data_IF_894015541236
#
_entry.id   IF_894015541236
#
_cell.length_a   1.000
_cell.length_b   1.000
_cell.length_c   1.000
_cell.angle_alpha   90.00
_cell.angle_beta   90.00
_cell.angle_gamma   90.00
#
_symmetry.space_group_name_H-M   'P 1'
#
loop_
_entity.id
_entity.type
_entity.pdbx_description
1 polymer ?
#
# COMPACT_ATOMS: atom_id res chain seq x y z
N UNK A 1 -25.55 31.48 8.26
CA UNK A 1 -25.21 29.85 8.13
C UNK A 1 -24.44 30.16 7.16
N UNK A 2 -22.81 29.25 7.36
CA UNK A 2 -21.80 28.80 6.10
C UNK A 2 -21.23 27.78 7.13
N UNK A 3 -21.89 26.51 6.68
CA UNK A 3 -21.50 24.85 7.63
C UNK A 3 -20.45 25.03 7.00
N UNK A 4 -18.99 25.61 7.45
CA UNK A 4 -17.35 25.00 6.73
C UNK A 4 -17.16 23.77 7.21
N UNK A 5 -17.77 22.60 7.06
CA UNK A 5 -17.17 21.13 7.39
C UNK A 5 -16.18 20.53 6.05
N UNK A 6 -15.03 21.46 5.95
CA UNK A 6 -13.82 21.26 5.48
C UNK A 6 -13.51 19.89 5.99
N UNK A 7 -13.49 18.96 5.44
CA UNK A 7 -13.01 17.65 5.48
C UNK A 7 -11.59 17.52 5.59
N UNK A 8 -10.76 17.16 6.09
CA UNK A 8 -9.21 17.17 5.58
C UNK A 8 -8.72 15.81 5.29
N UNK A 9 -8.70 15.54 3.61
CA UNK A 9 -8.21 14.34 3.29
C UNK A 9 -6.72 14.63 3.36
N UNK A 10 -5.92 13.85 4.56
CA UNK A 10 -4.60 13.47 4.50
C UNK A 10 -3.88 12.38 3.33
N UNK A 11 -2.74 12.97 3.13
CA UNK A 11 -1.70 12.39 2.30
C UNK A 11 -0.16 12.13 3.24
N UNK A 12 -0.25 10.89 3.90
CA UNK A 12 0.67 10.76 4.84
C UNK A 12 2.34 10.50 4.60
N UNK A 13 3.08 11.14 4.66
CA UNK A 13 4.42 10.73 3.74
C UNK A 13 5.11 10.31 5.51
N UNK A 14 5.30 8.64 5.04
CA UNK A 14 6.05 7.80 6.55
C UNK A 14 7.59 7.82 6.25
N UNK A 15 8.48 8.16 6.85
CA UNK A 15 9.89 7.37 6.38
C UNK A 15 10.22 5.54 6.36
N UNK A 16 10.94 5.41 5.75
CA UNK A 16 10.80 3.91 5.56
C UNK A 16 11.26 3.33 6.72
N UNK A 17 12.04 3.66 7.70
CA UNK A 17 12.74 3.56 8.93
C UNK A 17 11.31 3.43 10.31
N UNK A 18 10.22 4.29 9.83
CA UNK A 18 9.66 4.23 11.05
C UNK A 18 9.01 2.99 10.88
N UNK A 19 8.53 2.64 9.53
CA UNK A 19 8.40 0.97 9.32
C UNK A 19 8.66 -0.14 9.75
N UNK A 20 10.15 -0.09 9.55
CA UNK A 20 11.68 -0.97 10.20
C UNK A 20 11.80 -0.87 11.49
N UNK A 21 11.42 0.17 12.33
CA UNK A 21 11.51 0.74 13.58
C UNK A 21 10.60 0.32 14.74
N UNK A 22 9.73 0.31 14.01
CA UNK A 22 7.89 0.03 14.96
C UNK A 22 8.67 -1.22 15.48
N UNK A 23 9.04 -1.45 16.17
CA UNK A 23 9.12 -3.20 17.07
C UNK A 23 7.69 -3.81 17.40
N UNK A 24 7.17 -2.91 16.94
CA UNK A 24 5.24 -3.50 16.93
C UNK A 24 4.58 -2.94 15.48
N UNK A 25 4.42 -4.29 14.73
CA UNK A 25 3.66 -3.93 13.59
C UNK A 25 1.95 -3.85 13.31
N UNK A 26 2.10 -3.89 14.80
CA UNK A 26 0.22 -3.53 15.32
C UNK A 26 -0.13 -2.65 14.73
N UNK A 27 0.27 -0.75 14.95
CA UNK A 27 0.18 0.07 14.78
C UNK A 27 0.39 0.51 13.08
N UNK A 28 0.68 -0.08 12.27
CA UNK A 28 0.82 -0.26 11.35
C UNK A 28 -0.37 0.73 10.76
N UNK A 29 -1.20 -0.29 10.48
CA UNK A 29 -2.97 0.30 10.22
C UNK A 29 -3.77 1.48 10.70
N UNK A 30 -3.59 1.21 12.14
CA UNK A 30 -4.45 2.49 12.93
C UNK A 30 -4.16 3.76 13.00
N UNK A 31 -3.04 3.90 12.83
CA UNK A 31 -2.55 5.29 12.52
C UNK A 31 -2.80 5.94 11.03
N UNK A 32 -2.62 5.28 9.97
CA UNK A 32 -2.85 5.67 8.70
C UNK A 32 -4.08 6.16 7.48
N UNK A 33 -5.17 4.78 8.63
CA UNK A 33 -6.21 5.24 7.75
C UNK A 33 -7.62 5.03 9.09
N UNK A 34 -8.52 5.81 8.57
CA UNK A 34 -9.72 5.37 9.20
C UNK A 34 -10.39 4.38 9.57
N UNK A 35 -10.89 4.35 10.85
CA UNK A 35 -11.79 2.92 11.43
C UNK A 35 -12.54 2.47 10.48
N UNK A 36 -12.98 2.91 9.59
CA UNK A 36 -13.94 2.27 8.93
C UNK A 36 -13.47 1.84 7.21
N UNK A 37 -12.33 1.97 7.19
CA UNK A 37 -11.47 1.41 5.75
C UNK A 37 -11.96 -0.22 5.58
N UNK A 38 -12.26 0.00 4.56
CA UNK A 38 -12.23 -1.74 4.06
C UNK A 38 -11.79 -1.96 2.69
N UNK A 39 -10.99 -1.29 1.95
CA UNK A 39 -10.56 -1.37 0.82
C UNK A 39 -9.33 -0.57 0.52
N UNK A 40 -8.47 -1.02 0.29
CA UNK A 40 -6.90 -0.73 0.32
C UNK A 40 -6.12 -1.13 -0.90
N UNK A 41 -5.50 -0.15 -1.45
CA UNK A 41 -4.60 -0.72 -2.63
C UNK A 41 -3.05 -0.43 -1.86
N UNK A 42 -2.48 -1.32 -2.51
CA UNK A 42 -1.19 -1.16 -2.78
C UNK A 42 -0.47 -1.53 -4.00
N UNK A 43 0.02 -0.21 -4.25
CA UNK A 43 0.90 0.19 -5.43
C UNK A 43 2.21 -0.51 -5.55
N UNK A 44 2.69 -1.00 -6.23
CA UNK A 44 3.95 -1.62 -6.48
C UNK A 44 3.81 -2.71 -5.43
N UNK A 45 2.96 -3.93 -5.35
CA UNK A 45 3.12 -4.13 -4.25
C UNK A 45 3.73 -5.40 -4.50
N UNK A 46 4.78 -5.88 -5.13
CA UNK A 46 5.64 -6.87 -5.13
C UNK A 46 5.15 -7.81 -4.68
N UNK A 47 6.23 -8.63 -3.65
CA UNK A 47 5.11 -10.06 -3.30
C UNK A 47 4.12 -9.58 -1.94
N UNK A 48 3.81 -9.15 -2.28
CA UNK A 48 2.67 -8.45 -1.35
C UNK A 48 2.73 -8.34 0.65
N UNK A 49 4.18 -7.84 0.82
CA UNK A 49 4.91 -7.75 2.05
C UNK A 49 3.42 -6.87 2.72
N UNK A 50 3.22 -5.70 2.13
CA UNK A 50 2.48 -4.51 2.62
C UNK A 50 0.77 -4.82 2.79
N UNK A 51 0.46 -6.03 2.12
CA UNK A 51 -0.96 -6.45 2.10
C UNK A 51 -0.91 -7.62 3.39
N UNK A 52 0.04 -8.34 3.45
CA UNK A 52 0.11 -9.09 4.81
C UNK A 52 0.68 -8.59 6.05
N UNK A 53 1.33 -7.23 6.28
CA UNK A 53 1.91 -6.66 7.40
C UNK A 53 0.03 -5.95 7.60
N UNK A 54 -0.75 -5.27 6.35
CA UNK A 54 -2.67 -5.36 6.83
C UNK A 54 -3.09 -6.29 7.44
N UNK A 55 -2.71 -7.23 6.88
CA UNK A 55 -4.01 -8.26 6.69
C UNK A 55 -3.78 -9.82 7.97
N UNK A 56 -2.26 -9.49 8.82
CA UNK A 56 -1.65 -11.01 9.60
C UNK A 56 -1.18 -9.82 10.54
N UNK A 57 -0.93 -10.51 11.84
CA UNK A 57 -0.24 -10.43 12.88
C UNK A 57 0.74 -10.98 13.38
N UNK A 58 1.24 -10.81 12.29
CA UNK A 58 3.42 -11.03 12.58
C UNK A 58 3.96 -9.43 12.96
N UNK A 59 4.92 -9.83 13.78
CA UNK A 59 5.74 -8.80 14.06
C UNK A 59 7.30 -9.13 12.96
N UNK A 60 8.17 -8.42 13.12
CA UNK A 60 9.07 -8.40 12.30
C UNK A 60 10.01 -9.79 12.37
N UNK A 61 9.98 -10.22 13.95
CA UNK A 61 11.24 -11.10 14.59
C UNK A 61 10.62 -12.44 13.62
N UNK A 62 9.22 -12.72 14.21
CA UNK A 62 7.98 -13.99 13.55
C UNK A 62 8.72 -14.06 11.87
N UNK A 63 8.41 -13.23 11.67
CA UNK A 63 8.19 -12.66 9.63
C UNK A 63 10.05 -12.84 9.53
N UNK A 64 11.17 -12.62 10.34
CA UNK A 64 12.25 -12.90 9.64
C UNK A 64 12.53 -14.40 10.03
N UNK A 65 12.17 -15.28 11.58
CA UNK A 65 12.25 -16.64 11.67
C UNK A 65 11.64 -17.02 10.56
N UNK A 66 10.84 -16.86 9.81
CA UNK A 66 9.24 -17.58 8.76
C UNK A 66 10.53 -17.96 7.80
N UNK A 67 11.31 -16.81 7.13
CA UNK A 67 12.43 -17.18 6.11
C UNK A 67 13.77 -17.69 6.45
N UNK A 68 14.22 -18.05 7.81
CA UNK A 68 14.96 -18.46 7.80
C UNK A 68 15.49 -20.23 8.24
N UNK A 69 15.86 -20.93 6.79
CA UNK A 69 15.67 -22.37 6.84
C UNK A 69 16.54 -22.52 5.48
N UNK A 70 16.38 -23.52 4.84
CA UNK A 70 16.72 -24.21 3.32
C UNK A 70 15.62 -23.21 2.58
N UNK A 71 16.46 -23.21 1.19
CA UNK A 71 14.91 -21.90 0.27
C UNK A 71 14.31 -22.81 -0.68
N UNK A 72 12.82 -23.18 -0.42
CA UNK A 72 12.18 -24.22 -0.77
C UNK A 72 12.30 -23.46 -2.54
N UNK A 73 11.53 -24.43 -3.81
CA UNK A 73 11.74 -23.89 -5.03
C UNK A 73 10.03 -22.77 -4.19
N UNK A 74 9.79 -21.70 -5.63
CA UNK A 74 9.00 -20.63 -5.21
C UNK A 74 7.51 -20.71 -5.04
N UNK A 75 7.07 -22.24 -5.54
CA UNK A 75 5.38 -22.55 -5.40
C UNK A 75 5.26 -23.36 -3.86
N UNK A 76 6.65 -24.42 -3.35
CA UNK A 76 6.61 -24.69 -2.23
C UNK A 76 6.74 -23.45 -1.02
N UNK A 77 7.37 -22.38 -1.65
CA UNK A 77 7.15 -21.33 -0.69
C UNK A 77 5.95 -20.18 -0.68
N UNK A 78 5.38 -20.36 -1.41
CA UNK A 78 3.52 -19.71 -1.67
C UNK A 78 3.02 -20.53 -0.88
N UNK A 79 2.97 -21.65 -0.69
CA UNK A 79 2.39 -23.02 0.07
C UNK A 79 2.42 -22.40 1.13
N UNK A 80 3.81 -22.77 1.82
CA UNK A 80 4.29 -22.33 3.42
C UNK A 80 3.59 -20.87 3.73
N UNK A 81 4.20 -20.02 3.28
CA UNK A 81 3.24 -18.33 3.23
C UNK A 81 1.75 -18.46 3.70
N UNK A 82 1.32 -19.04 2.83
CA UNK A 82 -0.48 -19.31 2.57
C UNK A 82 -0.64 -19.69 4.09
N UNK A 83 -0.06 -20.53 4.30
CA UNK A 83 -0.45 -21.50 5.49
C UNK A 83 -0.13 -20.52 6.99
N UNK A 84 1.18 -20.00 6.79
CA UNK A 84 1.85 -19.19 7.91
C UNK A 84 0.91 -18.17 7.88
N UNK A 85 0.80 -17.40 7.06
CA UNK A 85 -0.15 -16.36 7.06
C UNK A 85 -1.97 -16.18 7.55
N UNK A 86 -2.53 -17.66 6.94
CA UNK A 86 -3.60 -18.19 7.23
C UNK A 86 -3.91 -17.94 8.67
N UNK A 87 -2.99 -18.52 9.64
CA UNK A 87 -2.81 -18.68 10.80
C UNK A 87 -3.36 -17.56 11.94
N UNK A 88 -2.71 -16.56 11.07
CA UNK A 88 -2.21 -15.08 11.64
C UNK A 88 -3.48 -13.55 11.38
N UNK A 89 -4.43 -14.17 10.40
CA UNK A 89 -5.32 -12.90 9.78
C UNK A 89 -6.00 -11.87 11.12
N UNK A 90 -6.14 -10.69 10.70
CA UNK A 90 -6.80 -10.01 11.54
C UNK A 90 -8.35 -9.91 11.47
N UNK A 91 -8.89 -9.55 12.64
CA UNK A 91 -10.35 -9.19 12.64
C UNK A 91 -10.69 -7.65 12.80
N UNK A 92 -11.07 -6.78 12.19
CA UNK A 92 -11.53 -7.02 11.29
C UNK A 92 -10.22 -7.31 10.04
N UNK A 93 -10.68 -7.74 8.78
CA UNK A 93 -9.69 -8.38 7.34
C UNK A 93 -9.83 -7.23 6.68
N UNK A 94 -8.94 -6.46 6.40
CA UNK A 94 -9.21 -5.36 5.58
C UNK A 94 -8.84 -5.99 3.92
N UNK A 95 -9.67 -5.80 2.99
CA UNK A 95 -9.41 -5.81 1.61
C UNK A 95 -8.43 -5.54 0.92
N UNK A 96 -7.30 -6.09 0.26
CA UNK A 96 -6.50 -5.63 -0.13
C UNK A 96 -5.96 -5.72 -2.11
N UNK A 97 -6.16 -4.50 -2.80
CA UNK A 97 -5.80 -4.91 -4.14
C UNK A 97 -4.08 -4.63 -4.22
N UNK A 98 -3.95 -5.37 -5.54
CA UNK A 98 -2.48 -5.37 -5.03
C UNK A 98 -2.34 -4.84 -6.78
N UNK A 99 -1.15 -3.79 -6.83
CA UNK A 99 -1.08 -3.61 -8.62
C UNK A 99 0.70 -3.74 -8.64
N UNK A 100 0.79 -4.28 -9.66
CA UNK A 100 2.63 -4.59 -9.91
C UNK A 100 2.69 -4.59 -11.53
N UNK A 101 3.38 -4.31 -12.32
CA UNK A 101 3.75 -4.80 -13.66
C UNK A 101 4.17 -5.88 -13.39
N UNK A 102 5.14 -6.41 -12.95
CA UNK A 102 6.05 -7.98 -12.39
C UNK A 102 4.79 -8.73 -11.88
N UNK A 103 4.75 -9.14 -13.08
CA UNK A 103 3.33 -10.76 -13.03
C UNK A 103 3.76 -11.59 -12.24
N UNK A 104 5.09 -12.33 -11.55
CA UNK A 104 5.41 -13.25 -10.80
C UNK A 104 4.76 -12.71 -9.46
N UNK A 105 5.41 -11.78 -9.18
CA UNK A 105 4.43 -10.90 -7.92
C UNK A 105 3.57 -10.78 -7.51
N UNK A 106 2.62 -10.45 -8.20
CA UNK A 106 1.20 -10.40 -8.11
C UNK A 106 0.61 -11.86 -8.03
N UNK A 107 1.13 -12.94 -9.00
CA UNK A 107 0.57 -14.18 -8.54
C UNK A 107 1.43 -14.74 -7.07
N UNK A 108 2.26 -14.44 -7.01
CA UNK A 108 2.80 -14.89 -5.64
C UNK A 108 2.00 -14.33 -4.84
N UNK A 109 1.96 -13.34 -4.19
CA UNK A 109 0.99 -12.22 -2.84
C UNK A 109 -0.67 -13.12 -3.54
N UNK A 110 -1.19 -13.19 -4.51
CA UNK A 110 -2.54 -13.69 -4.37
C UNK A 110 -2.51 -15.51 -4.18
N UNK A 111 -1.43 -16.18 -4.39
CA UNK A 111 -1.22 -17.43 -4.33
C UNK A 111 -0.77 -17.91 -3.27
N UNK A 112 0.36 -17.06 -2.20
CA UNK A 112 0.28 -16.81 -0.56
C UNK A 112 -1.19 -16.22 0.18
N UNK A 113 -1.96 -15.88 -0.76
CA UNK A 113 -3.41 -15.17 0.01
C UNK A 113 -2.62 -13.55 0.96
N UNK A 114 -2.14 -12.85 0.54
CA UNK A 114 -1.39 -11.85 1.32
C UNK A 114 -1.89 -10.55 0.59
N UNK A 115 -3.18 -10.83 -0.70
CA UNK A 115 -3.77 -9.72 -1.05
C UNK A 115 -5.22 -10.29 -1.83
N UNK A 116 -6.18 -10.14 -1.76
CA UNK A 116 -7.41 -10.57 -1.93
C UNK A 116 -7.82 -10.69 -4.25
N UNK A 117 -7.21 -9.43 -4.28
CA UNK A 117 -7.07 -9.13 -5.83
C UNK A 117 -5.85 -8.48 -6.36
N UNK A 118 -5.24 -9.01 -7.57
CA UNK A 118 -4.13 -8.50 -8.65
C UNK A 118 -4.55 -8.14 -9.55
N UNK A 119 -3.55 -6.30 -9.92
CA UNK A 119 -3.37 -6.41 -11.60
C UNK A 119 -2.24 -6.38 -11.90
N UNK A 120 -1.76 -6.36 -13.20
CA UNK A 120 -0.62 -6.76 -13.87
C UNK A 120 -1.08 -5.81 -15.14
N UNK A 121 -0.55 -4.17 -14.56
CA UNK A 121 -0.48 -3.27 -15.04
C UNK A 121 0.55 -2.50 -14.93
N UNK A 122 1.43 -1.63 -16.00
CA UNK A 122 2.40 -0.66 -16.22
C UNK A 122 1.69 0.53 -15.95
N UNK A 123 1.12 1.37 -14.93
CA UNK A 123 0.43 2.88 -15.08
C UNK A 123 1.66 3.97 -15.45
N UNK A 124 2.47 3.95 -16.09
CA UNK A 124 3.73 4.82 -16.53
C UNK A 124 3.22 5.06 -17.51
N UNK A 125 2.75 3.76 -18.55
CA UNK A 125 2.87 3.87 -20.24
C UNK A 125 1.55 3.44 -20.45
N UNK A 126 0.53 3.33 -19.50
CA UNK A 126 -1.09 3.00 -20.29
C UNK A 126 -1.89 3.66 -19.16
N UNK A 127 -3.14 3.72 -19.79
CA UNK A 127 -3.94 4.03 -18.19
C UNK A 127 -5.01 2.88 -17.71
N UNK A 128 -5.05 3.00 -16.23
CA UNK A 128 -5.72 1.51 -16.02
C UNK A 128 -6.45 0.81 -16.94
N UNK A 129 -6.67 -0.56 -16.69
CA UNK A 129 -7.80 -1.06 -17.50
C UNK A 129 -9.57 -0.81 -17.11
N UNK A 130 -9.80 -1.38 -17.95
CA UNK A 130 -11.51 -0.98 -17.49
C UNK A 130 -11.89 -1.90 -16.05
N UNK A 131 -11.16 -2.87 -16.01
CA UNK A 131 -11.61 -3.91 -14.72
C UNK A 131 -10.64 -3.34 -13.43
N UNK A 132 -9.45 -2.84 -13.91
CA UNK A 132 -8.69 -1.79 -12.65
C UNK A 132 -9.46 -0.62 -11.70
N UNK A 133 -9.92 -0.05 -13.48
CA UNK A 133 -10.74 0.95 -12.89
C UNK A 133 -11.88 0.84 -11.99
N UNK A 134 -12.65 -0.20 -12.15
CA UNK A 134 -14.18 -0.82 -11.44
C UNK A 134 -13.24 -1.29 -10.21
N UNK A 135 -12.26 -1.58 -9.79
CA UNK A 135 -11.74 -2.24 -8.44
C UNK A 135 -11.23 -1.32 -7.69
N UNK A 136 -10.83 -0.07 -8.19
CA UNK A 136 -10.57 1.18 -7.53
C UNK A 136 -11.52 1.97 -7.29
N UNK A 137 -13.13 1.83 -7.50
CA UNK A 137 -14.05 2.46 -6.62
C UNK A 137 -14.13 1.66 -5.85
N UNK A 138 -14.11 2.42 -4.78
CA UNK A 138 -14.30 2.54 -3.24
C UNK A 138 -12.75 2.04 -2.27
N UNK A 139 -11.90 2.55 -3.23
CA UNK A 139 -10.33 2.24 -2.29
C UNK A 139 -10.34 3.78 -1.83
N UNK A 140 -10.35 3.30 -0.25
CA UNK A 140 -10.09 4.34 0.93
C UNK A 140 -8.48 4.77 1.73
N UNK A 141 -8.17 3.98 1.51
CA UNK A 141 -6.33 4.43 1.20
C UNK A 141 -5.76 3.58 0.17
N UNK A 142 -4.50 3.91 -0.02
CA UNK A 142 -3.38 3.97 -1.33
C UNK A 142 -2.26 3.69 -0.24
N UNK A 143 -1.27 2.79 -0.33
CA UNK A 143 -0.13 2.08 0.37
C UNK A 143 0.58 2.40 -1.04
N UNK A 144 1.44 2.99 -0.83
CA UNK A 144 2.72 3.16 -1.95
C UNK A 144 3.98 2.80 -1.28
N UNK A 145 5.21 1.82 -1.16
CA UNK A 145 5.91 1.65 0.23
C UNK A 145 7.10 1.05 -1.00
N UNK A 146 7.43 1.44 -2.43
CA UNK A 146 8.43 1.04 -3.26
C UNK A 146 9.69 2.26 -3.52
N UNK A 147 9.40 3.56 -3.06
CA UNK A 147 10.49 4.70 -2.86
C UNK A 147 9.68 5.33 -4.25
N UNK A 148 9.38 6.67 -4.01
CA UNK A 148 9.21 7.74 -4.70
C UNK A 148 9.85 8.30 -6.01
N UNK A 149 11.16 7.37 -6.49
CA UNK A 149 11.73 7.57 -7.32
C UNK A 149 11.95 6.39 -8.51
N UNK A 150 10.36 5.73 -8.32
CA UNK A 150 9.76 4.65 -9.15
C UNK A 150 8.17 4.66 -9.43
N UNK A 151 7.46 5.68 -9.05
CA UNK A 151 6.56 6.20 -9.80
C UNK A 151 6.24 7.41 -10.05
N UNK A 152 5.89 7.58 -11.44
CA UNK A 152 5.73 9.23 -11.56
C UNK A 152 4.43 9.78 -11.42
N UNK A 153 4.65 11.08 -11.29
CA UNK A 153 3.26 12.24 -10.67
C UNK A 153 2.06 11.60 -11.67
N UNK A 154 2.50 11.68 -13.41
CA UNK A 154 1.43 11.13 -14.06
C UNK A 154 0.79 9.33 -13.64
N UNK A 155 1.89 8.42 -13.30
CA UNK A 155 1.04 7.27 -13.15
C UNK A 155 0.23 7.36 -11.71
N UNK A 156 0.74 8.10 -10.60
CA UNK A 156 -0.43 8.76 -9.48
C UNK A 156 -1.51 9.31 -9.99
N UNK A 157 -1.42 10.10 -10.86
CA UNK A 157 -2.68 11.11 -11.21
C UNK A 157 -3.60 10.01 -12.23
N UNK A 158 -3.31 9.11 -12.78
CA UNK A 158 -3.87 7.83 -13.30
C UNK A 158 -4.79 7.09 -12.52
N UNK A 159 -4.16 6.39 -11.43
CA UNK A 159 -4.97 5.84 -10.07
C UNK A 159 -5.30 6.53 -9.50
N UNK A 160 -5.59 8.20 -9.00
CA UNK A 160 -6.42 9.09 -8.17
C UNK A 160 -7.47 9.31 -9.07
N UNK A 161 -7.48 9.73 -10.68
CA UNK A 161 -8.25 9.95 -10.98
C UNK A 161 -9.38 8.54 -11.19
N UNK A 162 -8.85 7.20 -11.30
CA UNK A 162 -9.68 6.02 -11.77
C UNK A 162 -10.02 6.10 -9.93
N UNK A 163 -9.65 6.30 -9.02
CA UNK A 163 -10.82 5.86 -7.60
C UNK A 163 -11.64 6.93 -7.40
N UNK A 164 -11.84 8.20 -8.17
CA UNK A 164 -12.85 8.82 -8.50
C UNK A 164 -13.89 9.75 -7.36
N UNK A 165 -13.68 8.70 -6.16
CA UNK A 165 -13.64 10.28 -5.27
C UNK A 165 -12.41 10.58 -4.15
N UNK A 166 -12.11 11.89 -4.30
CA UNK A 166 -11.12 12.05 -3.27
C UNK A 166 -11.64 12.34 -2.07
N UNK A 167 -12.55 12.67 -1.48
CA UNK A 167 -13.07 13.18 -0.31
C UNK A 167 -12.89 12.35 1.16
N UNK A 168 -12.65 11.12 0.41
CA UNK A 168 -12.03 9.76 1.28
C UNK A 168 -11.20 9.01 1.63
N UNK A 169 -10.26 9.62 0.67
CA UNK A 169 -8.88 9.27 -0.11
C UNK A 169 -8.05 9.15 0.73
N UNK A 170 -7.07 8.38 1.24
CA UNK A 170 -5.66 8.17 1.93
C UNK A 170 -4.80 7.72 0.76
N UNK A 171 -3.56 8.85 1.01
CA UNK A 171 -2.14 7.76 0.72
C UNK A 171 -1.15 8.07 1.55
N UNK A 172 -0.57 6.94 1.57
CA UNK A 172 0.54 6.68 2.78
C UNK A 172 1.35 6.00 1.71
N UNK A 173 2.50 7.42 1.44
CA UNK A 173 3.54 7.33 0.68
C UNK A 173 5.09 6.91 1.59
N UNK A 174 6.03 5.83 1.07
CA UNK A 174 7.54 5.99 1.83
C UNK A 174 8.35 6.42 0.45
N UNK A 175 8.87 7.27 1.38
CA UNK A 175 10.52 8.02 0.39
C UNK A 175 11.68 7.00 0.62
N UNK A 176 12.00 6.89 -0.49
CA UNK A 176 13.36 5.87 -0.02
C UNK A 176 14.47 6.70 -1.19
N UNK A 177 15.34 7.55 -0.38
CA UNK A 177 16.98 8.25 -0.89
C UNK A 177 16.25 9.80 -0.89
N UNK A 178 16.73 10.51 -1.56
CA UNK A 178 16.76 12.25 -1.80
C UNK A 178 15.73 12.14 -2.82
N UNK A 179 14.93 11.63 -3.50
CA UNK A 179 14.09 12.57 -4.87
C UNK A 179 13.15 13.19 -4.30
N UNK A 180 12.58 14.41 -4.77
CA UNK A 180 11.39 15.20 -4.29
C UNK A 180 10.27 14.54 -4.57
N UNK A 181 9.69 14.87 -3.06
CA UNK A 181 8.25 14.14 -3.23
C UNK A 181 6.88 15.43 -4.04
N UNK A 182 7.55 16.75 -4.57
CA UNK A 182 6.82 17.45 -4.48
C UNK A 182 6.02 17.57 -5.86
N UNK A 183 6.24 16.62 -7.21
CA UNK A 183 5.42 16.43 -7.96
C UNK A 183 4.57 16.05 -7.76
N UNK A 184 4.70 14.55 -6.88
CA UNK A 184 3.45 13.70 -6.63
C UNK A 184 2.51 15.03 -5.80
N UNK A 185 3.00 15.28 -4.37
CA UNK A 185 2.55 16.33 -3.39
C UNK A 185 1.62 17.44 -4.29
N UNK A 186 1.92 17.80 -5.55
CA UNK A 186 1.42 18.84 -6.11
C UNK A 186 0.44 18.01 -7.55
N UNK A 187 0.53 16.97 -7.66
CA UNK A 187 -0.70 16.25 -8.28
C UNK A 187 -1.77 16.07 -7.13
N UNK A 188 -1.20 15.44 -6.08
CA UNK A 188 -2.44 15.65 -5.13
C UNK A 188 -3.40 16.18 -4.94
N UNK A 189 -2.81 17.18 -4.66
CA UNK A 189 -3.20 18.68 -4.44
C UNK A 189 -4.37 19.15 -5.28
N UNK A 190 -4.26 19.28 -6.65
CA UNK A 190 -4.75 18.97 -7.58
C UNK A 190 -6.11 18.28 -7.63
N UNK A 191 -5.94 16.97 -7.12
CA UNK A 191 -6.65 16.29 -6.65
C UNK A 191 -7.72 16.21 -5.58
N UNK A 192 -7.44 17.49 -4.54
CA UNK A 192 -7.58 17.90 -3.90
C UNK A 192 -7.32 17.29 -1.97
N UNK A 193 -6.06 16.48 -2.34
CA UNK A 193 -5.57 15.77 -0.96
C UNK A 193 -4.66 17.26 -0.51
N UNK A 194 -4.57 16.92 1.11
CA UNK A 194 -3.73 17.25 1.47
C UNK A 194 -2.57 16.69 1.94
N UNK A 195 -1.31 17.11 1.60
CA UNK A 195 0.17 16.15 1.68
C UNK A 195 0.76 16.72 3.16
N UNK A 196 0.84 15.97 4.33
CA UNK A 196 1.31 16.29 5.12
C UNK A 196 2.55 15.23 5.50
N UNK A 197 3.65 15.83 6.07
CA UNK A 197 5.06 14.84 6.38
C UNK A 197 5.02 14.31 7.92
N UNK A 198 5.02 13.06 8.29
CA UNK A 198 5.04 12.59 9.19
C UNK A 198 6.16 12.43 9.99
N UNK A 199 6.25 13.24 11.41
CA UNK A 199 7.97 13.22 12.04
C UNK A 199 8.37 11.71 11.73
N UNK A 200 9.64 11.79 11.54
CA UNK A 200 10.28 10.37 11.16
C UNK A 200 11.65 10.48 11.13
N UNK A 201 12.58 9.58 11.71
CA UNK A 201 14.00 9.51 11.49
C UNK A 201 14.59 9.60 10.06
N UNK A 202 15.11 10.95 10.08
CA UNK A 202 16.07 10.81 8.80
C UNK A 202 17.47 9.46 8.97
N UNK A 203 17.18 8.64 7.68
CA UNK A 203 18.73 8.36 7.66
C UNK A 203 19.82 9.20 7.29
N UNK A 204 20.77 9.64 8.41
CA UNK A 204 21.85 10.06 8.30
C UNK A 204 23.39 9.17 7.67
#
# INVERSE_FOLDING_TARGET
MVNNQQQSVVAQKANCIDLHNQQDLRGYPTTLAPSHSKYYLCVRCSYGINGALLRHQVDLETWTAHYTGSEPDSKQQALADKEFFASRERSPKPVVLGLDKADHAVRYALDAGLIDAGWIEGLEVKDPSPDLRKALQGVSLIIYAGGVSYLSSRAFARIITAVGRSSNLWVASTVIGTPSYEEIATELTEHGLVTERLPGVVLR
#
